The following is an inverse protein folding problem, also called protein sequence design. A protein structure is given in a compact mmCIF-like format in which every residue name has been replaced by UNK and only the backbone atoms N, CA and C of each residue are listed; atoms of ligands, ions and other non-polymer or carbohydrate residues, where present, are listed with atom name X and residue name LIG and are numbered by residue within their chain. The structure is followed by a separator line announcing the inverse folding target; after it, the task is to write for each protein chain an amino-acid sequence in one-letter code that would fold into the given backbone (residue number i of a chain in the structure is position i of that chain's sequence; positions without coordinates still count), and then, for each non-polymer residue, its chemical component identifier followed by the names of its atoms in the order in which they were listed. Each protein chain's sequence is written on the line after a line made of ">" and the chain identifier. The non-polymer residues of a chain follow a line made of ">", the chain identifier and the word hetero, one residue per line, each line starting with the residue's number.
data_IF_363514951251
#
_entry.id   IF_363514951251
#
_cell.length_a   1.000
_cell.length_b   1.000
_cell.length_c   1.000
_cell.angle_alpha   90.00
_cell.angle_beta   90.00
_cell.angle_gamma   90.00
#
_symmetry.space_group_name_H-M   'P 1'
#
loop_
_entity.id
_entity.type
_entity.pdbx_description
1 polymer ?
#
# COMPACT_ATOMS: atom_id res chain seq x y z
N UNK A 1 -11.82 15.47 -15.59
CA UNK A 1 -11.79 14.99 -14.45
C UNK A 1 -11.74 14.04 -14.52
N UNK A 2 -12.72 13.05 -15.19
CA UNK A 2 -12.01 12.09 -14.29
C UNK A 2 -11.00 11.51 -14.63
N UNK A 3 -9.97 12.30 -15.32
CA UNK A 3 -9.02 10.95 -15.31
C UNK A 3 -8.02 11.54 -14.13
N UNK A 4 -8.39 12.55 -13.38
CA UNK A 4 -7.65 12.33 -12.39
C UNK A 4 -7.79 11.34 -11.12
N UNK A 5 -8.72 10.64 -11.70
CA UNK A 5 -9.30 9.97 -10.48
C UNK A 5 -8.21 8.80 -9.91
N UNK A 6 -7.11 8.20 -11.20
CA UNK A 6 -6.50 7.40 -10.80
C UNK A 6 -5.05 7.98 -10.02
N UNK A 7 -4.80 8.52 -10.13
CA UNK A 7 -3.55 9.51 -9.67
C UNK A 7 -3.90 9.98 -8.22
N UNK A 8 -4.76 10.10 -8.48
CA UNK A 8 -5.67 10.88 -7.20
C UNK A 8 -5.52 9.77 -6.25
N UNK A 9 -6.17 8.18 -6.75
CA UNK A 9 -6.77 7.43 -5.67
C UNK A 9 -5.30 7.02 -5.20
N UNK A 10 -4.36 6.41 -6.13
CA UNK A 10 -2.98 6.58 -5.78
C UNK A 10 -2.52 7.41 -4.57
N UNK A 11 -2.45 8.65 -5.13
CA UNK A 11 -1.69 9.81 -4.34
C UNK A 11 -2.67 9.31 -2.37
N UNK A 12 -4.10 8.99 -2.75
CA UNK A 12 -4.33 8.60 -1.71
C UNK A 12 -3.91 7.65 -0.39
N UNK A 13 -3.95 6.19 -1.47
CA UNK A 13 -3.23 5.80 -0.66
C UNK A 13 -1.89 5.42 0.09
N UNK A 14 -0.96 6.13 -0.79
CA UNK A 14 0.31 6.88 -0.29
C UNK A 14 0.56 7.49 1.08
N UNK A 15 -0.32 8.40 1.01
CA UNK A 15 -0.66 9.00 2.46
C UNK A 15 -1.23 8.15 3.07
N UNK A 16 -2.09 7.35 3.15
CA UNK A 16 -2.86 6.49 3.98
C UNK A 16 -2.06 5.61 4.24
N UNK A 17 -0.36 5.63 3.63
CA UNK A 17 0.97 4.56 3.72
C UNK A 17 1.49 5.56 4.89
N UNK A 18 1.96 6.57 4.40
CA UNK A 18 2.55 7.25 5.46
C UNK A 18 2.32 7.63 6.79
N UNK A 19 0.50 7.51 6.86
CA UNK A 19 0.18 7.85 7.99
C UNK A 19 0.13 6.64 8.83
N UNK A 20 -0.13 5.39 8.41
CA UNK A 20 0.24 4.05 8.45
C UNK A 20 1.05 3.63 9.27
N UNK A 21 2.43 3.95 8.68
CA UNK A 21 3.37 3.63 9.11
C UNK A 21 4.00 4.47 10.07
N UNK A 22 3.47 5.71 10.27
CA UNK A 22 3.88 7.19 11.65
C UNK A 22 2.73 6.60 12.47
N UNK A 23 2.05 5.59 12.53
CA UNK A 23 1.09 5.09 13.81
C UNK A 23 1.87 3.43 14.38
N UNK A 24 2.22 3.12 13.07
CA UNK A 24 3.21 1.92 13.63
C UNK A 24 4.70 2.03 14.35
N UNK A 25 5.57 3.38 14.24
CA UNK A 25 6.75 4.08 15.00
C UNK A 25 7.54 4.55 13.68
N UNK A 26 7.12 4.27 12.42
CA UNK A 26 8.20 4.40 11.55
C UNK A 26 8.47 5.87 10.98
N UNK A 27 9.55 6.54 10.09
CA UNK A 27 9.45 7.66 10.42
C UNK A 27 9.81 8.05 8.67
N UNK A 28 8.52 7.62 8.17
CA UNK A 28 8.32 8.03 6.30
C UNK A 28 7.34 9.27 6.26
N UNK A 29 8.12 9.96 5.52
CA UNK A 29 7.13 11.32 4.84
C UNK A 29 6.80 11.36 3.54
N UNK A 30 7.82 10.84 2.59
CA UNK A 30 7.48 11.07 1.50
C UNK A 30 7.47 9.98 0.94
N UNK A 31 7.31 9.58 -0.55
CA UNK A 31 7.02 8.77 -1.65
C UNK A 31 7.90 8.11 -1.40
N UNK A 32 9.53 7.91 -1.62
CA UNK A 32 10.82 7.97 -1.91
C UNK A 32 11.11 7.24 -0.21
N UNK A 33 10.65 7.58 0.51
CA UNK A 33 11.40 7.17 1.78
C UNK A 33 11.17 5.73 1.62
N UNK A 34 11.78 4.97 2.23
CA UNK A 34 11.70 3.17 2.08
C UNK A 34 11.23 3.10 3.39
N UNK A 35 10.47 1.99 3.40
CA UNK A 35 9.73 1.82 4.98
C UNK A 35 10.97 0.66 5.66
N UNK A 36 11.99 -0.13 5.23
CA UNK A 36 13.12 -0.87 6.13
C UNK A 36 14.21 0.24 6.57
N UNK A 37 14.64 1.04 6.02
CA UNK A 37 15.18 2.21 6.32
C UNK A 37 14.84 3.31 7.44
N UNK A 38 13.29 3.16 7.01
CA UNK A 38 12.50 4.21 8.17
C UNK A 38 12.35 3.21 9.70
N UNK A 39 12.88 2.15 9.47
CA UNK A 39 12.56 1.39 10.88
C UNK A 39 12.00 0.50 10.54
N UNK A 40 11.48 -0.48 9.60
CA UNK A 40 10.72 -1.23 9.50
C UNK A 40 11.22 -2.34 9.70
N UNK A 41 10.38 -3.61 10.28
CA UNK A 41 11.05 -4.74 10.73
C UNK A 41 9.77 -5.89 9.93
N UNK A 42 9.69 -7.26 10.37
CA UNK A 42 9.10 -8.19 9.85
C UNK A 42 7.65 -8.32 10.70
N UNK A 43 7.91 -7.83 11.95
CA UNK A 43 6.88 -7.38 12.57
C UNK A 43 5.90 -6.28 11.94
N UNK A 44 6.78 -5.37 11.93
CA UNK A 44 5.92 -4.00 11.02
C UNK A 44 4.99 -4.79 9.87
N UNK A 45 6.17 -4.89 8.94
CA UNK A 45 5.16 -5.58 7.51
C UNK A 45 4.02 -6.77 7.92
N UNK A 46 3.82 -7.51 9.16
CA UNK A 46 2.82 -7.67 9.38
C UNK A 46 2.00 -7.31 9.99
N UNK A 47 2.17 -6.21 10.43
CA UNK A 47 0.71 -5.12 11.08
C UNK A 47 0.51 -4.30 10.28
N UNK A 48 1.12 -3.53 8.92
CA UNK A 48 0.88 -2.77 7.73
C UNK A 48 -0.33 -4.11 6.91
N UNK A 49 0.45 -4.79 6.83
CA UNK A 49 -0.46 -5.52 5.71
C UNK A 49 -1.70 -5.62 6.39
N UNK A 50 -1.89 -6.25 7.39
CA UNK A 50 -3.56 -6.02 8.25
C UNK A 50 -4.29 -5.11 8.00
N UNK A 51 -3.65 -4.24 8.36
CA UNK A 51 -4.20 -2.47 8.46
C UNK A 51 -4.49 -2.94 7.16
N UNK A 52 -3.76 -2.75 6.10
CA UNK A 52 -3.90 -2.59 4.43
C UNK A 52 -5.34 -3.68 4.14
N UNK A 53 -5.35 -4.79 4.93
CA UNK A 53 -6.70 -5.87 4.41
C UNK A 53 -8.15 -5.27 4.75
N UNK A 54 -7.38 -4.71 6.31
CA UNK A 54 -9.05 -3.97 6.93
C UNK A 54 -9.32 -2.67 6.09
N UNK A 55 -8.74 -1.77 5.53
CA UNK A 55 -8.89 -0.60 5.31
C UNK A 55 -9.36 -1.00 3.62
N UNK A 56 -8.66 -1.95 2.69
CA UNK A 56 -8.55 -2.06 1.39
C UNK A 56 -9.61 -3.09 0.90
N UNK A 57 -8.79 -4.40 1.86
CA UNK A 57 -9.67 -5.76 1.63
C UNK A 57 -8.67 -6.67 1.68
N UNK A 58 -8.97 -8.16 1.31
CA UNK A 58 -7.89 -9.36 1.51
C UNK A 58 -6.99 -8.91 0.50
N UNK A 59 -6.04 -9.66 0.42
CA UNK A 59 -4.95 -9.61 -0.86
C UNK A 59 -4.62 -8.30 -1.35
N UNK A 60 -4.44 -6.90 -0.49
CA UNK A 60 -4.06 -5.51 -0.73
C UNK A 60 -2.85 -5.90 -0.99
N UNK A 61 -2.20 -6.02 0.38
CA UNK A 61 -0.79 -6.21 0.24
C UNK A 61 -0.12 -7.08 0.46
N UNK A 62 1.17 -7.67 -0.05
CA UNK A 62 1.41 -9.36 0.46
C UNK A 62 2.52 -8.95 0.87
N UNK A 63 3.52 -9.53 1.38
CA UNK A 63 4.29 -10.01 2.39
C UNK A 63 5.70 -9.52 1.19
N UNK A 64 5.66 -10.37 0.44
CA UNK A 64 6.62 -10.37 -1.30
C UNK A 64 6.85 -8.78 -1.68
N UNK A 65 5.42 -8.14 -1.52
CA UNK A 65 5.31 -7.30 -2.52
C UNK A 65 5.72 -6.18 -1.74
N UNK A 66 5.59 -6.15 -0.66
CA UNK A 66 6.16 -5.39 0.60
C UNK A 66 7.63 -5.11 0.38
N UNK A 67 8.37 -6.68 0.49
CA UNK A 67 9.94 -6.80 0.81
C UNK A 67 10.83 -6.56 -0.47
N UNK A 68 9.90 -6.49 -1.88
CA UNK A 68 10.71 -6.47 -3.06
C UNK A 68 10.74 -4.89 -3.39
N UNK A 69 9.30 -4.02 -2.80
CA UNK A 69 9.35 -2.82 -3.23
C UNK A 69 8.93 -1.87 -2.09
N UNK A 70 9.69 -1.50 -1.47
CA UNK A 70 9.37 -1.39 -0.08
C UNK A 70 8.97 0.39 0.10
N UNK A 71 9.80 1.38 -0.63
CA UNK A 71 9.12 2.56 -0.58
C UNK A 71 8.22 3.06 -0.68
N UNK A 72 7.56 3.74 -0.08
CA UNK A 72 6.57 4.44 0.45
C UNK A 72 5.66 4.23 -1.37
N UNK A 73 6.25 5.00 -2.32
CA UNK A 73 5.38 5.01 -3.15
C UNK A 73 5.24 3.76 -3.96
N UNK A 74 6.05 2.54 -3.59
CA UNK A 74 5.72 1.63 -4.56
C UNK A 74 4.72 0.24 -3.58
N UNK A 75 4.57 0.92 -2.01
CA UNK A 75 3.98 0.38 -1.76
C UNK A 75 2.31 0.43 -2.27
N UNK A 76 2.19 2.04 -2.01
CA UNK A 76 0.77 2.61 -3.05
C UNK A 76 0.77 2.32 -3.77
N UNK A 77 1.82 2.21 -4.90
CA UNK A 77 1.32 1.14 -6.53
C UNK A 77 0.90 0.06 -6.28
N UNK A 78 1.19 -0.73 -5.35
CA UNK A 78 1.33 -2.47 -5.02
C UNK A 78 -0.30 -2.44 -4.77
N UNK A 79 -0.35 -1.59 -3.68
CA UNK A 79 -2.14 -1.81 -3.25
C UNK A 79 -3.27 -1.42 -3.95
N UNK A 80 -2.68 -0.02 -4.79
CA UNK A 80 -3.40 0.32 -5.86
C UNK A 80 -3.68 -0.52 -7.15
N UNK A 81 -2.57 -1.38 -7.46
CA UNK A 81 -2.92 -2.46 -8.38
C UNK A 81 -3.61 -3.48 -7.79
N UNK A 82 -3.85 -4.00 -6.83
CA UNK A 82 -4.12 -5.03 -6.29
C UNK A 82 -6.05 -4.76 -6.08
N UNK A 83 -6.14 -3.50 -5.50
CA UNK A 83 -7.48 -3.32 -5.43
C UNK A 83 -8.00 -3.31 -6.89
N UNK A 84 -7.28 -2.72 -7.74
CA UNK A 84 -7.81 -2.73 -9.08
C UNK A 84 -8.16 -3.90 -10.09
N UNK A 85 -7.14 -4.77 -9.75
CA UNK A 85 -7.21 -6.13 -10.40
C UNK A 85 -8.44 -6.72 -9.58
N UNK A 86 -8.57 -6.71 -8.75
CA UNK A 86 -9.20 -7.68 -7.76
C UNK A 86 -10.70 -7.46 -8.34
N UNK A 87 -10.97 -6.12 -8.71
CA UNK A 87 -12.09 -5.49 -8.80
C UNK A 87 -12.49 -6.49 -10.55
N UNK A 88 -11.89 -6.33 -11.36
CA UNK A 88 -12.22 -6.94 -12.84
C UNK A 88 -12.65 -8.15 -12.34
N UNK A 89 -11.49 -8.88 -11.76
CA UNK A 89 -11.59 -10.54 -11.62
C UNK A 89 -12.55 -11.02 -11.10
N UNK A 90 -13.38 -10.25 -10.38
CA UNK A 90 -14.61 -11.07 -9.95
C UNK A 90 -15.41 -10.91 -11.01
N UNK A 91 -15.21 -9.85 -11.61
CA UNK A 91 -16.10 -9.73 -12.97
C UNK A 91 -16.13 -10.88 -13.99
N UNK A 92 -14.84 -11.33 -14.05
CA UNK A 92 -14.62 -11.83 -14.70
C UNK A 92 -15.28 -13.20 -14.89
N UNK A 93 -15.18 -13.88 -15.60
CA UNK A 93 -15.13 -14.33 -15.19
C UNK A 93 -14.95 -15.71 -15.95
N UNK A 94 -14.87 -15.42 -16.32
CA UNK A 94 -14.14 -16.24 -16.72
C UNK A 94 -13.95 -16.84 -17.00
#
# INVERSE_FOLDING_TARGET
>A
MSQTSTPAKQAAIEQWVIATCAQLGLTVAEGDDDFFDAGGTSLTVIRIIARAEEEFGTDALSPEELIEESAVSDIAASIFRNISAGTPLNADPR
#
